data_IF_908737414573
#
_entry.id   IF_908737414573
#
_cell.length_a   1.000
_cell.length_b   1.000
_cell.length_c   1.000
_cell.angle_alpha   90.00
_cell.angle_beta   90.00
_cell.angle_gamma   90.00
#
_symmetry.space_group_name_H-M   'P 1'
#
loop_
_entity.id
_entity.type
_entity.pdbx_description
1 polymer ?
#
# COMPACT_ATOMS: atom_id res chain seq x y z
N UNK A 1 -9.46 -2.40 7.17
CA UNK A 1 -9.10 -2.20 8.45
C UNK A 1 -10.38 -1.19 8.31
N UNK A 2 -10.20 -0.63 9.76
CA UNK A 2 -10.96 0.83 9.74
C UNK A 2 -10.56 1.82 8.81
N UNK A 3 -11.08 2.77 8.77
CA UNK A 3 -11.18 3.65 8.12
C UNK A 3 -10.59 3.11 6.08
N UNK A 4 -10.81 1.97 5.99
CA UNK A 4 -9.59 1.39 4.90
C UNK A 4 -8.26 0.93 5.09
N UNK A 5 -7.54 1.32 6.03
CA UNK A 5 -6.21 1.39 6.70
C UNK A 5 -5.64 -0.36 6.27
N UNK A 6 -5.43 -0.50 5.46
CA UNK A 6 -4.58 -1.83 5.17
C UNK A 6 -4.02 -2.57 6.19
N UNK A 7 -4.12 -3.94 6.77
CA UNK A 7 -3.40 -4.54 8.49
C UNK A 7 -3.47 -5.94 7.38
N UNK A 8 -2.36 -6.74 8.15
CA UNK A 8 -1.84 -8.20 8.26
C UNK A 8 -1.24 -8.48 7.01
N UNK A 9 -0.02 -6.93 7.62
CA UNK A 9 1.35 -7.04 6.76
C UNK A 9 2.53 -7.78 7.33
N UNK A 10 2.97 -8.59 6.60
CA UNK A 10 4.05 -10.43 7.30
C UNK A 10 5.57 -9.27 6.99
N UNK A 11 6.05 -9.66 7.85
CA UNK A 11 7.81 -9.45 7.45
C UNK A 11 8.23 -10.40 6.80
N UNK A 12 8.93 -10.37 5.50
CA UNK A 12 10.15 -10.68 4.96
C UNK A 12 11.09 -10.95 5.27
N UNK A 13 11.52 -11.63 5.90
CA UNK A 13 12.90 -10.90 6.57
C UNK A 13 14.03 -11.40 5.46
N UNK A 14 14.53 -10.51 4.75
CA UNK A 14 16.07 -10.27 4.46
C UNK A 14 17.15 -9.85 5.77
N UNK A 15 18.29 -10.53 4.68
CA UNK A 15 19.27 -10.15 5.81
C UNK A 15 19.90 -8.70 6.13
N UNK A 16 19.35 -7.92 6.01
CA UNK A 16 19.38 -6.29 6.18
C UNK A 16 18.83 -5.61 7.14
N UNK A 17 18.80 -4.53 7.75
CA UNK A 17 18.55 -3.57 9.09
C UNK A 17 17.52 -3.18 9.15
N UNK A 18 16.48 -3.72 10.31
CA UNK A 18 15.48 -3.15 10.02
C UNK A 18 15.55 -1.59 10.21
N UNK A 19 14.15 -0.93 9.44
CA UNK A 19 13.60 0.00 8.89
C UNK A 19 12.50 0.85 9.94
N UNK A 20 12.03 0.24 9.87
CA UNK A 20 10.13 0.18 10.77
C UNK A 20 9.84 -1.10 11.74
N UNK A 21 9.37 -0.60 12.26
CA UNK A 21 8.80 -1.42 13.42
C UNK A 21 7.06 -1.34 13.12
N UNK A 22 6.41 -3.14 12.72
CA UNK A 22 4.75 -2.86 12.21
C UNK A 22 4.03 -3.28 13.58
N UNK A 23 3.25 -2.59 13.90
CA UNK A 23 2.01 -3.18 14.28
C UNK A 23 0.75 -3.85 13.76
N UNK A 24 0.58 -5.03 14.26
CA UNK A 24 -0.41 -5.63 13.59
C UNK A 24 -2.00 -5.10 13.46
N UNK A 25 -2.08 -4.87 15.63
CA UNK A 25 -3.27 -4.10 15.12
C UNK A 25 -3.63 -2.91 14.75
N UNK A 26 -3.01 -1.82 14.75
CA UNK A 26 -3.04 -0.90 14.36
C UNK A 26 -3.17 -0.80 12.51
N UNK A 27 -2.18 -1.55 12.51
CA UNK A 27 -1.76 -1.29 10.72
C UNK A 27 -0.88 -0.43 10.68
N UNK A 28 -0.11 -0.36 11.51
CA UNK A 28 1.07 1.01 11.24
C UNK A 28 2.29 0.74 11.10
N UNK A 29 3.26 1.25 10.65
CA UNK A 29 4.87 1.23 10.40
C UNK A 29 5.25 2.03 11.56
N UNK A 30 6.11 1.86 12.59
CA UNK A 30 6.61 3.12 13.19
C UNK A 30 8.63 3.15 12.99
N UNK A 31 8.80 4.12 12.14
CA UNK A 31 10.22 4.53 11.61
C UNK A 31 10.89 3.97 13.08
N UNK A 32 11.99 3.42 12.74
CA UNK A 32 13.18 3.36 13.99
C UNK A 32 13.89 4.54 13.73
N UNK A 33 14.36 4.73 13.29
CA UNK A 33 15.80 5.90 12.63
C UNK A 33 15.13 6.69 11.65
N UNK A 34 16.03 7.98 11.85
CA UNK A 34 15.68 9.17 11.45
C UNK A 34 16.52 9.17 9.68
N UNK A 35 16.03 9.80 8.32
CA UNK A 35 16.51 9.52 7.43
C UNK A 35 15.74 9.95 5.90
N UNK A 36 16.24 9.59 5.32
CA UNK A 36 15.74 9.71 3.65
C UNK A 36 15.07 8.21 3.48
N UNK A 37 14.02 7.56 3.10
CA UNK A 37 14.06 6.64 2.37
C UNK A 37 13.03 6.68 1.18
N UNK A 38 13.42 5.59 0.60
CA UNK A 38 12.43 4.78 -0.65
C UNK A 38 11.82 4.12 -0.27
N UNK A 39 10.32 4.23 -0.40
CA UNK A 39 8.82 3.37 -0.05
C UNK A 39 8.66 2.94 -1.35
N UNK A 40 8.15 1.73 -1.49
CA UNK A 40 7.40 0.97 -2.74
C UNK A 40 6.25 0.83 -1.51
N UNK A 41 5.08 0.95 -2.37
CA UNK A 41 3.91 -0.16 -1.85
C UNK A 41 2.76 -0.54 -3.25
N UNK A 42 2.14 -1.86 -3.34
CA UNK A 42 1.81 -2.12 -4.61
C UNK A 42 0.38 -3.30 -3.78
N UNK A 43 -1.00 -2.74 -4.48
CA UNK A 43 -1.71 -4.02 -3.94
C UNK A 43 -2.73 -4.13 -5.23
N UNK A 44 -3.46 -5.31 -5.14
CA UNK A 44 -3.90 -5.46 -6.45
C UNK A 44 -5.67 -5.30 -5.87
N UNK A 45 -6.42 -4.55 -6.66
CA UNK A 45 -8.09 -4.38 -6.17
C UNK A 45 -8.58 -5.36 -6.94
N UNK A 46 -9.69 -6.06 -6.12
CA UNK A 46 -10.66 -6.78 -6.98
C UNK A 46 -12.05 -6.02 -6.96
N UNK A 47 -12.54 -4.90 -7.76
CA UNK A 47 -13.32 -3.89 -7.43
C UNK A 47 -14.31 -4.15 -8.85
N UNK A 48 -15.84 -4.28 -8.31
CA UNK A 48 -16.99 -4.19 -9.08
C UNK A 48 -17.67 -3.28 -9.44
N UNK A 49 -17.79 -2.16 -7.96
CA UNK A 49 -18.78 -1.36 -8.11
C UNK A 49 -18.46 -0.16 -8.19
N UNK A 50 -16.79 0.11 -7.82
CA UNK A 50 -16.33 1.87 -7.80
C UNK A 50 -15.79 2.17 -9.21
N UNK A 51 -15.87 3.35 -9.55
CA UNK A 51 -15.37 3.81 -10.98
C UNK A 51 -14.22 4.19 -10.79
N UNK A 52 -13.40 3.93 -9.87
CA UNK A 52 -11.97 4.32 -9.31
C UNK A 52 -11.08 3.32 -8.39
N UNK A 53 -10.08 2.92 -8.35
CA UNK A 53 -9.46 2.25 -7.34
C UNK A 53 -8.62 3.41 -6.78
N UNK A 54 -8.12 3.57 -5.24
CA UNK A 54 -7.02 4.28 -4.84
C UNK A 54 -6.22 3.63 -3.98
N UNK A 55 -4.81 3.88 -3.84
CA UNK A 55 -4.16 3.66 -2.93
C UNK A 55 -3.27 4.84 -2.54
N UNK A 56 -3.52 4.97 -0.89
CA UNK A 56 -2.49 6.19 -0.11
C UNK A 56 -0.90 5.25 0.70
N UNK A 57 -0.57 5.81 0.98
CA UNK A 57 0.58 5.69 2.38
C UNK A 57 0.58 7.04 2.69
N UNK A 58 0.10 6.87 3.81
CA UNK A 58 0.42 8.39 4.79
C UNK A 58 1.03 8.06 5.60
N UNK A 59 1.75 9.67 5.51
CA UNK A 59 2.65 9.82 7.30
C UNK A 59 1.66 10.23 8.30
N UNK A 60 2.02 10.23 9.73
CA UNK A 60 2.02 10.89 10.74
C UNK A 60 2.73 11.44 11.20
N UNK A 61 2.78 12.95 11.76
CA UNK A 61 3.89 13.20 12.45
C UNK A 61 4.06 14.91 12.41
N UNK A 62 5.21 15.65 12.34
CA UNK A 62 5.15 17.18 12.55
C UNK A 62 5.33 17.27 10.91
N UNK A 63 5.57 16.51 9.75
CA UNK A 63 5.38 16.66 8.63
C UNK A 63 4.84 15.59 7.76
N UNK A 64 3.44 15.65 7.56
CA UNK A 64 2.90 14.50 7.14
C UNK A 64 3.02 14.73 5.58
N UNK A 65 3.04 13.15 5.46
CA UNK A 65 3.29 13.36 3.82
C UNK A 65 2.52 12.20 3.04
N UNK A 66 2.08 12.27 2.29
CA UNK A 66 1.34 11.06 1.28
C UNK A 66 1.87 11.10 0.01
N UNK A 67 2.20 9.56 -0.77
CA UNK A 67 2.33 9.40 -2.45
C UNK A 67 0.86 8.26 -2.52
N UNK A 68 0.31 8.18 -3.53
CA UNK A 68 -0.85 8.42 -4.46
C UNK A 68 -0.95 7.79 -5.25
N UNK A 69 -1.75 6.32 -5.59
CA UNK A 69 -2.42 6.03 -6.65
C UNK A 69 -3.55 6.30 -6.88
N UNK A 70 -4.14 6.26 -7.93
CA UNK A 70 -5.47 6.30 -8.05
C UNK A 70 -5.83 5.84 -9.53
N UNK A 71 -6.45 5.08 -10.19
CA UNK A 71 -6.54 4.05 -11.47
C UNK A 71 -8.19 4.36 -11.40
N UNK A 72 -8.69 4.58 -13.04
CA UNK A 72 -9.67 4.91 -13.17
C UNK A 72 -10.01 3.28 -14.18
N UNK A 73 -11.54 3.22 -14.60
CA UNK A 73 -12.08 2.27 -15.58
C UNK A 73 -12.25 3.16 -16.98
N UNK A 74 -11.46 2.38 -17.41
CA UNK A 74 -11.73 2.72 -19.12
C UNK A 74 -12.96 2.75 -19.45
N UNK A 75 -13.71 3.61 -20.24
CA UNK A 75 -14.93 4.26 -20.60
C UNK A 75 -15.22 3.53 -21.66
N UNK A 76 -14.69 2.57 -22.72
CA UNK A 76 -14.72 2.20 -23.10
C UNK A 76 -15.44 0.44 -23.13
N UNK A 77 -16.80 0.25 -23.50
CA UNK A 77 -17.24 -1.20 -23.72
C UNK A 77 -16.33 -2.14 -23.88
N UNK A 78 -15.64 -2.88 -23.70
CA UNK A 78 -15.44 -3.84 -23.61
C UNK A 78 -16.31 -5.37 -24.50
N UNK A 79 -16.14 -5.95 -24.85
CA UNK A 79 -16.90 -6.85 -25.81
C UNK A 79 -16.83 -8.23 -24.90
N UNK A 80 -17.69 -7.73 -24.00
CA UNK A 80 -18.50 -9.00 -22.63
C UNK A 80 -18.00 -8.89 -21.58
N UNK A 81 -18.25 -9.23 -20.68
CA UNK A 81 -17.66 -9.47 -18.96
C UNK A 81 -17.03 -10.36 -19.22
N UNK A 82 -15.88 -9.78 -19.17
CA UNK A 82 -14.39 -10.95 -18.38
C UNK A 82 -14.30 -10.08 -17.32
N UNK A 83 -13.58 -11.20 -16.48
CA UNK A 83 -13.02 -11.29 -14.78
C UNK A 83 -12.03 -10.62 -14.64
N UNK A 84 -11.02 -9.97 -15.82
CA UNK A 84 -10.04 -8.98 -15.23
C UNK A 84 -10.08 -7.44 -15.71
N UNK A 85 -11.57 -7.34 -15.88
CA UNK A 85 -11.84 -6.17 -15.52
C UNK A 85 -11.47 -5.64 -14.44
N UNK A 86 -12.25 -6.42 -13.22
CA UNK A 86 -12.44 -6.42 -12.20
C UNK A 86 -11.25 -6.00 -10.87
N UNK A 87 -9.64 -6.55 -11.74
CA UNK A 87 -8.20 -6.48 -11.45
C UNK A 87 -7.79 -5.24 -11.50
N UNK A 88 -7.64 -4.42 -10.66
CA UNK A 88 -6.97 -3.14 -10.86
C UNK A 88 -5.27 -3.54 -10.00
N UNK A 89 -4.22 -3.15 -10.33
CA UNK A 89 -3.37 -2.72 -9.25
C UNK A 89 -2.80 -1.49 -9.42
N UNK A 90 -3.06 -1.30 -8.22
CA UNK A 90 -2.34 0.40 -7.44
C UNK A 90 -1.05 0.24 -7.35
N UNK A 91 0.11 1.16 -7.62
CA UNK A 91 1.37 1.54 -7.25
C UNK A 91 1.91 2.66 -6.80
N UNK A 92 2.66 2.90 -5.75
CA UNK A 92 3.06 3.62 -4.82
C UNK A 92 4.00 4.06 -4.94
N UNK A 93 5.00 4.75 -5.03
CA UNK A 93 6.47 4.56 -4.55
C UNK A 93 7.51 6.56 -4.89
N UNK A 94 8.14 6.96 -3.83
CA UNK A 94 9.06 7.82 -3.77
C UNK A 94 10.00 7.98 -2.50
N UNK A 95 10.70 8.75 -2.22
CA UNK A 95 11.52 9.64 -1.68
C UNK A 95 10.76 9.90 -0.71
N UNK A 96 10.84 9.46 0.75
CA UNK A 96 10.36 9.86 1.99
C UNK A 96 11.21 10.34 3.19
N UNK A 97 11.23 12.04 3.45
CA UNK A 97 12.34 12.29 4.60
C UNK A 97 11.52 12.19 5.94
N UNK A 98 11.86 11.08 6.66
CA UNK A 98 11.00 10.48 8.30
C UNK A 98 11.76 10.66 9.27
N UNK A 99 11.20 11.59 10.57
CA UNK A 99 12.24 11.21 11.32
C UNK A 99 11.48 9.75 12.57
N UNK A 100 12.52 9.35 13.16
CA UNK A 100 12.43 8.14 14.32
C UNK A 100 10.81 8.69 14.88
N UNK A 101 10.05 7.47 15.12
CA UNK A 101 8.39 7.65 15.68
C UNK A 101 7.73 8.37 14.33
N UNK A 102 8.08 8.44 13.43
CA UNK A 102 7.08 8.98 12.68
C UNK A 102 6.05 7.78 11.69
N UNK A 103 4.97 7.94 12.04
CA UNK A 103 4.26 6.57 11.59
C UNK A 103 3.78 6.58 10.07
N UNK A 104 3.29 5.28 9.59
CA UNK A 104 2.95 5.24 8.04
C UNK A 104 1.96 4.47 8.32
N UNK A 105 0.99 4.40 7.10
CA UNK A 105 -0.31 3.58 6.86
C UNK A 105 -0.48 3.51 5.51
N UNK A 106 -1.01 2.35 5.15
CA UNK A 106 -1.07 2.27 3.41
C UNK A 106 -2.29 2.23 3.79
N UNK A 107 -3.37 2.83 3.22
CA UNK A 107 -4.72 3.14 3.22
C UNK A 107 -5.40 3.03 1.70
N UNK A 108 -6.24 2.22 1.91
CA UNK A 108 -6.97 2.71 0.58
C UNK A 108 -8.20 3.42 0.21
N UNK A 109 -9.40 3.14 1.17
CA UNK A 109 -10.00 3.79 1.98
C UNK A 109 -11.59 2.04 1.97
N UNK A 110 -12.60 2.97 2.28
CA UNK A 110 -13.29 1.90 3.52
C UNK A 110 -14.09 0.82 2.23
N UNK A 111 -14.41 1.46 1.12
CA UNK A 111 -15.39 1.07 -0.09
C UNK A 111 -14.83 -0.35 -0.71
N UNK A 112 -12.82 -0.17 -1.16
CA UNK A 112 -12.25 -0.74 -2.03
C UNK A 112 -12.21 -1.98 -1.15
N UNK A 113 -12.06 -3.16 -1.89
CA UNK A 113 -11.94 -4.55 -1.51
C UNK A 113 -10.42 -4.82 -2.38
N UNK A 114 -9.64 -5.76 -1.45
CA UNK A 114 -8.44 -6.01 -2.36
C UNK A 114 -8.26 -7.30 -2.62
N UNK A 115 -8.04 -7.61 -3.33
CA UNK A 115 -7.68 -9.22 -3.81
C UNK A 115 -7.29 -10.12 -2.82
N UNK A 116 -7.60 -11.30 -2.71
CA UNK A 116 -7.48 -11.99 -1.71
C UNK A 116 -6.93 -13.49 -1.78
N UNK A 117 -6.82 -13.88 -3.22
CA UNK A 117 -6.50 -15.29 -3.59
C UNK A 117 -5.21 -14.70 -4.96
N UNK A 118 -4.43 -15.87 -5.08
CA UNK A 118 -3.39 -16.08 -6.34
C UNK A 118 -2.31 -17.04 -5.92
N UNK A 119 -1.78 -17.37 -6.68
CA UNK A 119 -0.70 -18.25 -6.32
C UNK A 119 0.11 -18.14 -4.72
N UNK A 120 0.31 -18.93 -3.79
CA UNK A 120 1.41 -18.41 -2.82
C UNK A 120 2.82 -18.47 -3.13
N UNK A 121 3.49 -18.41 -4.39
CA UNK A 121 4.57 -18.04 -5.12
C UNK A 121 4.42 -16.60 -5.05
N UNK A 122 3.46 -15.94 -5.35
CA UNK A 122 3.24 -14.81 -5.60
C UNK A 122 2.72 -13.66 -4.91
N UNK A 123 3.54 -13.11 -4.20
CA UNK A 123 2.97 -11.53 -3.42
C UNK A 123 1.77 -10.56 -3.50
N UNK A 124 0.94 -10.63 -4.22
CA UNK A 124 0.24 -9.63 -4.83
C UNK A 124 -0.14 -8.38 -4.30
N UNK A 125 0.37 -8.54 -2.89
CA UNK A 125 0.13 -7.22 -1.81
C UNK A 125 1.96 -7.02 -1.57
N UNK A 126 2.58 -6.01 -1.70
CA UNK A 126 3.99 -5.39 -1.12
C UNK A 126 3.78 -3.95 -0.79
N UNK A 127 4.58 -4.16 0.56
CA UNK A 127 5.08 -2.67 1.64
C UNK A 127 6.40 -3.62 1.60
N UNK A 128 7.52 -2.23 0.65
CA UNK A 128 8.60 -2.06 0.88
C UNK A 128 9.13 -0.93 1.08
N UNK A 129 10.08 -1.14 2.27
CA UNK A 129 10.59 0.57 2.44
C UNK A 129 12.32 0.38 3.06
N UNK A 130 13.23 0.92 2.36
CA UNK A 130 14.38 1.32 2.97
C UNK A 130 14.90 2.40 3.40
N UNK A 131 15.88 2.17 3.90
CA UNK A 131 16.51 3.84 4.32
C UNK A 131 18.02 4.14 2.78
N UNK A 132 17.44 5.24 2.04
CA UNK A 132 18.73 5.80 1.19
C UNK A 132 19.91 6.49 1.86
N UNK A 133 21.22 5.89 2.09
CA UNK A 133 22.12 6.31 2.86
C UNK A 133 22.03 6.25 4.67
#
# INVERSE_FOLDING_TARGET
>A
GEGGVIKGWEERTLNMSKAVRYNKEQGTFTVEKAGVYFLFCQVLFNEQQSQYVKLDVVTSGQRPQKLQCMEGYGTTPSAGPHRFHFLKPCQVSGLLRLDRGTELQAVTGSAFRLHTLGDPSASLHVFSIFKVN
#
